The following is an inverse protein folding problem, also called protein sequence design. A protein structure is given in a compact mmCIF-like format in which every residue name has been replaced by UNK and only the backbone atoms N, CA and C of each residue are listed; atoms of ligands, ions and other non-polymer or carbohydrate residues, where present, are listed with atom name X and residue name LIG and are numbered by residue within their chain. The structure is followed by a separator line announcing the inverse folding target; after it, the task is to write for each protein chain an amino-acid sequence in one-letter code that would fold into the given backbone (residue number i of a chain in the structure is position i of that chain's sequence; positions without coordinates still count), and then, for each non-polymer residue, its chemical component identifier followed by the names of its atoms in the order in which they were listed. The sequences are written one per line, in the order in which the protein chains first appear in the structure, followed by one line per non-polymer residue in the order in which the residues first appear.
data_IF_519593924501
#
_entry.id   IF_519593924501
#
_cell.length_a   1.000
_cell.length_b   1.000
_cell.length_c   1.000
_cell.angle_alpha   90.00
_cell.angle_beta   90.00
_cell.angle_gamma   90.00
#
_symmetry.space_group_name_H-M   'P 1'
#
loop_
_entity.id
_entity.type
_entity.pdbx_description
1 polymer ?
#
# COMPACT_ATOMS: atom_id res chain seq x y z
N UNK A 1 -9.05 6.59 -5.38
CA UNK A 1 -8.44 5.08 -5.31
C UNK A 1 -8.59 3.86 -3.84
N UNK A 2 -9.09 2.72 -4.02
CA UNK A 2 -9.23 2.14 -3.27
C UNK A 2 -8.10 1.01 -2.73
N UNK A 3 -7.99 0.85 -1.40
CA UNK A 3 -7.09 0.38 -1.04
C UNK A 3 -7.32 -1.07 -0.31
N UNK A 4 -7.32 -2.28 -0.50
CA UNK A 4 -7.59 -3.24 0.03
C UNK A 4 -6.78 -3.88 0.76
N UNK A 5 -6.70 -3.87 2.09
CA UNK A 5 -6.13 -5.07 2.79
C UNK A 5 -6.51 -6.10 3.14
N UNK A 6 -5.82 -7.34 2.95
CA UNK A 6 -5.67 -8.38 3.46
C UNK A 6 -4.67 -8.87 4.39
N UNK A 7 -4.53 -10.10 4.99
CA UNK A 7 -3.77 -10.40 6.42
C UNK A 7 -2.10 -10.89 5.41
N UNK A 8 -2.76 -10.83 4.23
CA UNK A 8 -1.22 -11.42 3.45
C UNK A 8 -0.93 -10.80 1.89
N UNK A 9 -1.96 -9.97 1.58
CA UNK A 9 -1.99 -8.97 0.77
C UNK A 9 -2.66 -7.76 0.47
N UNK A 10 -2.06 -6.77 -0.22
CA UNK A 10 -2.66 -5.19 -0.52
C UNK A 10 -2.89 -5.10 -1.96
N UNK A 11 -4.16 -4.63 -2.29
CA UNK A 11 -4.47 -4.37 -3.64
C UNK A 11 -4.84 -3.02 -3.83
N UNK A 12 -4.34 -2.29 -4.50
CA UNK A 12 -4.27 -1.06 -4.76
C UNK A 12 -5.23 -0.89 -5.84
N UNK A 13 -6.36 0.33 -5.68
CA UNK A 13 -6.87 0.06 -7.41
C UNK A 13 -6.77 2.11 -7.43
N UNK A 14 -6.74 1.96 -8.44
CA UNK A 14 -6.73 3.49 -9.21
C UNK A 14 -6.34 4.00 -10.35
N UNK A 15 -5.43 5.28 -10.78
CA UNK A 15 -4.79 5.29 -12.07
C UNK A 15 -3.41 5.28 -11.55
N UNK A 16 -2.48 4.62 -12.25
CA UNK A 16 -0.92 4.06 -12.48
C UNK A 16 -0.40 5.23 -11.30
N UNK A 17 -0.52 6.91 -11.95
CA UNK A 17 0.16 8.17 -10.81
C UNK A 17 0.11 7.63 -9.63
N UNK A 18 -1.35 7.78 -9.31
CA UNK A 18 -1.51 7.43 -8.03
C UNK A 18 -1.48 6.38 -6.89
N UNK A 19 -1.19 5.37 -7.63
CA UNK A 19 0.04 4.41 -7.25
C UNK A 19 0.88 4.26 -7.08
N UNK A 20 1.34 4.54 -7.76
CA UNK A 20 2.85 5.43 -7.92
C UNK A 20 3.20 6.09 -6.44
N UNK A 21 2.44 7.16 -6.56
CA UNK A 21 2.76 8.52 -5.33
C UNK A 21 2.37 7.74 -4.15
N UNK A 22 1.07 6.72 -4.12
CA UNK A 22 1.35 5.88 -2.93
C UNK A 22 2.37 5.04 -2.11
N UNK A 23 2.53 4.21 -3.37
CA UNK A 23 4.05 3.80 -2.78
C UNK A 23 5.48 4.32 -2.69
N UNK A 24 5.86 5.46 -3.13
CA UNK A 24 6.61 6.40 -2.67
C UNK A 24 6.09 6.76 -1.39
N UNK A 25 5.47 7.11 -0.92
CA UNK A 25 4.68 7.47 0.40
C UNK A 25 4.80 6.48 1.60
N UNK A 26 4.44 5.01 1.03
CA UNK A 26 4.43 3.56 1.41
C UNK A 26 5.68 3.58 2.00
N UNK A 27 7.11 3.65 1.09
CA UNK A 27 7.99 3.08 1.52
C UNK A 27 9.43 4.11 2.42
N UNK A 28 8.36 5.30 2.66
CA UNK A 28 8.74 6.48 3.57
C UNK A 28 8.58 5.76 5.16
N UNK A 29 7.17 5.59 5.39
CA UNK A 29 7.14 4.62 6.49
C UNK A 29 7.12 3.54 6.96
N UNK A 30 7.44 2.44 6.07
CA UNK A 30 7.64 0.87 6.46
C UNK A 30 8.33 0.60 5.34
N UNK A 31 9.18 -0.62 6.10
CA UNK A 31 10.35 -1.32 5.42
C UNK A 31 9.97 -2.37 4.59
N UNK A 32 8.82 -3.75 5.11
CA UNK A 32 8.40 -4.76 4.19
C UNK A 32 6.61 -4.50 4.37
N UNK A 33 5.82 -4.74 3.35
CA UNK A 33 4.43 -5.17 2.71
C UNK A 33 3.70 -5.73 3.65
N UNK A 34 4.20 -6.89 4.81
CA UNK A 34 3.69 -7.79 5.57
C UNK A 34 3.66 -6.13 6.97
N UNK A 35 4.58 -5.52 7.52
CA UNK A 35 4.35 -3.92 8.04
C UNK A 35 3.30 -3.35 7.55
N UNK A 36 3.22 -3.17 6.53
CA UNK A 36 1.80 -2.41 5.62
C UNK A 36 0.52 -3.09 5.91
N UNK A 37 0.41 -4.72 6.10
CA UNK A 37 -0.47 -5.00 5.73
C UNK A 37 -1.23 -5.64 6.99
N UNK A 38 -0.50 -5.85 8.22
CA UNK A 38 -0.85 -5.74 9.53
C UNK A 38 -1.28 -4.31 10.21
N UNK A 39 -0.70 -2.65 10.05
CA UNK A 39 -1.14 -1.67 10.37
C UNK A 39 -2.65 -1.74 10.07
N UNK A 40 -3.16 -1.36 10.83
CA UNK A 40 -4.86 -0.75 11.22
C UNK A 40 -5.40 0.54 10.50
#
# INVERSE_FOLDING_TARGET
MKIYKSTDKIVLQGKAWQVLYLLKAYRKQYKRVRDWAQDK
#
